data_IF_565587891412
#
_entry.id   IF_565587891412
#
_cell.length_a   1.000
_cell.length_b   1.000
_cell.length_c   1.000
_cell.angle_alpha   90.00
_cell.angle_beta   90.00
_cell.angle_gamma   90.00
#
_symmetry.space_group_name_H-M   'P 1'
#
loop_
_entity.id
_entity.type
_entity.pdbx_description
1 polymer ?
#
# COMPACT_ATOMS: atom_id res chain seq x y z
N UNK A 1 -24.05 9.16 1.54
CA UNK A 1 -24.08 8.69 0.77
C UNK A 1 -24.25 7.98 0.76
N UNK A 2 -23.82 7.79 -0.11
CA UNK A 2 -24.04 7.85 -0.55
C UNK A 2 -23.98 7.07 -0.76
N UNK A 3 -23.70 7.66 -1.36
CA UNK A 3 -23.64 7.28 -1.92
C UNK A 3 -22.83 6.39 -2.27
N UNK A 4 -22.37 6.22 -1.26
CA UNK A 4 -21.90 5.76 -1.64
C UNK A 4 -21.61 5.42 -3.11
N UNK A 5 -21.62 6.10 -3.10
CA UNK A 5 -21.84 6.05 -4.05
C UNK A 5 -20.38 5.52 -4.39
N UNK A 6 -20.65 4.43 -5.07
CA UNK A 6 -19.55 4.14 -5.87
C UNK A 6 -19.83 4.76 -7.40
N UNK A 7 -20.12 5.16 -6.92
CA UNK A 7 -20.21 5.96 -8.49
C UNK A 7 -18.59 6.62 -8.63
N UNK A 8 -17.69 6.65 -8.13
CA UNK A 8 -16.25 6.63 -8.33
C UNK A 8 -16.24 8.55 -8.27
N UNK A 9 -16.85 8.70 -7.48
CA UNK A 9 -16.65 10.54 -7.58
C UNK A 9 -15.45 10.76 -6.57
N UNK A 10 -15.09 9.86 -6.28
CA UNK A 10 -13.67 9.64 -5.21
C UNK A 10 -12.14 10.16 -6.88
N UNK A 11 -11.25 10.47 -6.06
CA UNK A 11 -10.32 10.18 -6.84
C UNK A 11 -9.64 8.71 -7.28
N UNK A 12 -9.48 8.02 -8.67
CA UNK A 12 -9.34 7.09 -9.10
C UNK A 12 -7.31 7.11 -8.52
N UNK A 13 -6.84 5.90 -7.94
CA UNK A 13 -5.41 5.90 -7.64
C UNK A 13 -4.80 5.77 -8.68
N UNK A 14 -3.81 6.51 -9.27
CA UNK A 14 -2.98 6.69 -9.93
C UNK A 14 -1.84 5.83 -10.10
N UNK A 15 -1.80 4.62 -10.55
CA UNK A 15 -0.56 3.52 -10.19
C UNK A 15 0.89 3.70 -11.46
N UNK A 16 0.68 5.00 -11.97
CA UNK A 16 2.14 5.55 -12.41
C UNK A 16 3.43 5.41 -11.74
N UNK A 17 3.18 5.17 -10.00
CA UNK A 17 4.29 5.60 -9.48
C UNK A 17 4.61 4.25 -9.13
N UNK A 18 3.46 3.17 -9.01
CA UNK A 18 3.61 1.70 -8.32
C UNK A 18 4.46 1.38 -9.85
N UNK A 19 4.16 1.59 -11.37
CA UNK A 19 5.05 0.92 -12.89
C UNK A 19 6.16 1.72 -12.48
N UNK A 20 6.61 2.85 -12.35
CA UNK A 20 8.07 3.46 -11.99
C UNK A 20 8.52 2.88 -11.37
N UNK A 21 8.36 2.08 -9.93
CA UNK A 21 8.93 1.38 -9.05
C UNK A 21 9.45 -0.09 -9.57
N UNK A 22 8.31 -0.40 -10.44
CA UNK A 22 8.00 -2.43 -10.77
C UNK A 22 9.55 -1.96 -11.56
N UNK A 23 9.40 -1.13 -12.41
CA UNK A 23 10.60 -0.97 -13.68
C UNK A 23 11.54 -1.23 -13.04
N UNK A 24 12.01 0.25 -11.67
CA UNK A 24 12.88 0.42 -11.36
C UNK A 24 14.01 -1.26 -10.75
N UNK A 25 12.73 -1.92 -9.62
CA UNK A 25 13.04 -2.74 -9.25
C UNK A 25 13.44 -4.03 -10.25
N UNK A 26 12.86 -4.12 -11.56
CA UNK A 26 13.08 -4.88 -12.27
C UNK A 26 14.26 -4.94 -12.80
N UNK A 27 14.91 -3.25 -12.86
CA UNK A 27 16.25 -3.03 -13.52
C UNK A 27 17.57 -3.15 -13.07
N UNK A 28 17.31 -3.58 -11.34
CA UNK A 28 17.64 -3.47 -10.21
C UNK A 28 18.20 -5.26 -10.17
N UNK A 29 17.55 -5.89 -10.67
CA UNK A 29 17.75 -7.08 -10.51
C UNK A 29 18.09 -7.70 -11.54
N UNK A 30 18.33 -6.88 -12.78
CA UNK A 30 19.25 -6.69 -13.90
C UNK A 30 18.51 -8.34 -15.22
N UNK A 31 16.81 -8.05 -15.11
CA UNK A 31 16.52 -8.53 -16.15
C UNK A 31 15.70 -7.62 -16.89
N UNK A 32 15.66 -8.00 -18.18
CA UNK A 32 14.71 -7.31 -18.74
C UNK A 32 13.37 -7.63 -18.84
N UNK A 33 12.19 -7.03 -19.72
CA UNK A 33 11.01 -7.04 -19.70
C UNK A 33 10.40 -8.32 -19.97
N UNK A 34 11.14 -8.63 -21.34
CA UNK A 34 11.02 -10.17 -21.96
C UNK A 34 11.62 -11.16 -20.75
N UNK A 35 12.60 -10.85 -20.47
CA UNK A 35 12.96 -12.15 -19.10
C UNK A 35 11.77 -12.18 -18.13
N UNK A 36 11.19 -11.23 -17.71
CA UNK A 36 10.44 -11.00 -16.79
C UNK A 36 9.04 -11.63 -17.11
N UNK A 37 8.51 -11.11 -18.39
CA UNK A 37 7.24 -11.64 -19.09
C UNK A 37 7.19 -13.54 -19.27
N UNK A 38 8.33 -13.66 -19.58
CA UNK A 38 8.15 -15.13 -19.48
C UNK A 38 8.18 -16.17 -18.15
N UNK A 39 8.89 -15.93 -17.17
CA UNK A 39 9.00 -15.93 -16.02
C UNK A 39 7.44 -15.65 -15.64
N UNK A 40 6.73 -14.77 -15.16
CA UNK A 40 5.51 -14.59 -15.15
C UNK A 40 4.55 -15.51 -15.93
N UNK A 41 4.65 -15.57 -17.25
CA UNK A 41 4.06 -16.38 -18.28
C UNK A 41 3.25 -15.08 -19.04
N UNK A 42 3.10 -13.67 -19.09
CA UNK A 42 2.38 -12.85 -19.73
C UNK A 42 3.04 -12.16 -20.56
N UNK A 43 2.72 -11.18 -21.19
CA UNK A 43 3.03 -10.78 -22.51
C UNK A 43 4.29 -9.34 -21.89
N UNK A 44 5.35 -9.25 -22.41
CA UNK A 44 6.13 -7.95 -22.33
C UNK A 44 5.44 -6.61 -22.87
N UNK A 45 4.39 -6.53 -23.38
CA UNK A 45 3.25 -5.35 -23.54
C UNK A 45 2.45 -5.33 -22.42
N UNK A 46 2.46 -6.16 -21.47
CA UNK A 46 1.74 -6.00 -20.33
C UNK A 46 2.03 -5.60 -19.15
N UNK A 47 3.84 -5.77 -19.00
CA UNK A 47 4.39 -5.32 -18.45
C UNK A 47 5.06 -4.05 -18.66
N UNK A 48 5.39 -3.75 -19.79
CA UNK A 48 5.41 -2.24 -20.38
C UNK A 48 4.43 -1.61 -19.91
N UNK A 49 3.38 -1.56 -19.78
CA UNK A 49 2.05 -0.38 -20.04
C UNK A 49 1.84 -0.72 -18.58
N UNK A 50 2.11 -1.50 -17.27
CA UNK A 50 2.27 -1.54 -16.19
C UNK A 50 3.31 -0.48 -15.80
N UNK A 51 4.64 -0.72 -16.20
CA UNK A 51 5.48 0.74 -16.20
C UNK A 51 5.93 1.65 -16.66
N UNK A 52 4.78 1.57 -17.65
CA UNK A 52 4.90 3.27 -18.28
C UNK A 52 3.87 3.77 -18.51
N UNK A 53 2.69 3.14 -18.51
CA UNK A 53 1.37 3.83 -18.45
C UNK A 53 0.33 4.00 -17.52
N UNK A 54 0.84 3.22 -16.82
CA UNK A 54 0.09 3.04 -14.90
C UNK A 54 -1.01 2.67 -15.22
N UNK A 55 -1.30 1.54 -16.34
CA UNK A 55 -2.35 0.23 -16.18
C UNK A 55 -1.89 -0.87 -14.93
N UNK A 56 -2.88 -0.71 -14.22
CA UNK A 56 -3.03 -1.74 -13.08
C UNK A 56 -3.08 -2.96 -13.35
N UNK A 57 -2.10 -3.29 -12.70
CA UNK A 57 -2.49 -5.41 -12.90
C UNK A 57 -3.46 -5.83 -12.40
N UNK A 58 -4.06 -7.35 -12.86
CA UNK A 58 -4.81 -8.14 -12.26
C UNK A 58 -4.27 -8.49 -10.65
N UNK A 59 -5.07 -8.39 -10.04
CA UNK A 59 -4.37 -8.62 -8.54
C UNK A 59 -3.47 -10.12 -8.21
N UNK A 60 -4.06 -10.83 -9.21
CA UNK A 60 -2.69 -12.04 -8.80
C UNK A 60 -1.29 -11.53 -10.01
N UNK A 61 -1.21 -10.78 -10.80
CA UNK A 61 0.09 -10.44 -11.14
C UNK A 61 0.84 -9.06 -10.45
N UNK A 62 -0.32 -8.34 -10.19
CA UNK A 62 0.25 -7.62 -8.44
C UNK A 62 0.95 -8.01 -7.60
N UNK A 63 0.41 -9.55 -7.42
CA UNK A 63 1.06 -10.09 -6.27
C UNK A 63 2.42 -10.51 -6.52
N UNK A 64 2.56 -11.50 -7.76
CA UNK A 64 4.02 -11.78 -8.40
C UNK A 64 5.10 -11.05 -8.26
N UNK A 65 4.47 -9.64 -8.99
CA UNK A 65 5.00 -8.71 -9.43
C UNK A 65 6.25 -8.32 -8.11
N UNK A 66 5.28 -7.86 -7.33
CA UNK A 66 5.82 -6.64 -5.73
C UNK A 66 6.29 -8.26 -5.28
N UNK A 67 6.42 -9.54 -4.87
CA UNK A 67 6.88 -10.73 -4.51
C UNK A 67 8.13 -11.04 -4.80
N UNK A 68 8.10 -11.43 -5.84
CA UNK A 68 9.17 -11.48 -7.06
C UNK A 68 10.39 -10.22 -7.29
N UNK A 69 9.78 -9.03 -7.28
CA UNK A 69 10.54 -8.02 -7.54
C UNK A 69 11.28 -7.60 -5.98
N UNK A 70 10.15 -8.07 -4.77
CA UNK A 70 10.52 -7.28 -3.50
C UNK A 70 10.06 -5.82 -3.65
N UNK A 71 9.35 -5.56 -4.14
CA UNK A 71 8.86 -4.13 -4.00
C UNK A 71 7.56 -4.17 -3.00
N UNK A 72 8.09 -3.10 -2.04
CA UNK A 72 7.09 -2.47 -0.89
C UNK A 72 6.08 -1.72 -1.19
N UNK A 73 4.84 -1.73 -0.79
CA UNK A 73 3.32 -1.42 -1.46
C UNK A 73 3.21 -0.19 -0.85
N UNK A 74 3.47 -0.02 0.82
CA UNK A 74 3.43 0.43 1.73
C UNK A 74 3.70 1.75 1.11
N UNK A 75 4.43 2.04 0.71
CA UNK A 75 5.02 3.53 0.34
C UNK A 75 3.67 3.95 -0.69
N UNK A 76 3.11 3.21 -1.46
CA UNK A 76 2.37 3.96 -2.54
C UNK A 76 0.65 4.09 -2.04
N UNK A 77 0.39 3.32 -0.71
CA UNK A 77 -0.63 3.35 0.13
C UNK A 77 -0.77 4.38 0.74
N UNK A 78 0.16 3.86 1.75
CA UNK A 78 0.34 4.61 3.01
C UNK A 78 1.56 5.97 3.33
N UNK A 79 1.64 6.54 1.99
CA UNK A 79 3.12 7.98 2.18
C UNK A 79 3.12 8.44 2.85
N UNK A 80 2.11 8.51 4.19
CA UNK A 80 2.37 9.41 5.70
C UNK A 80 2.52 8.16 6.47
N UNK A 81 3.11 7.32 6.38
CA UNK A 81 3.09 5.81 7.43
C UNK A 81 4.39 6.29 8.41
N UNK A 82 5.36 6.69 7.63
CA UNK A 82 6.90 6.99 8.24
C UNK A 82 7.04 8.58 8.22
N UNK A 83 5.99 9.06 8.55
CA UNK A 83 5.94 10.56 9.49
C UNK A 83 6.97 10.69 10.31
N UNK A 84 7.29 11.61 11.13
CA UNK A 84 8.36 12.34 12.39
C UNK A 84 7.05 11.73 13.07
N UNK A 85 7.58 11.05 14.48
CA UNK A 85 6.67 10.56 15.56
C UNK A 85 7.52 11.30 16.88
N UNK A 86 6.48 11.73 17.49
CA UNK A 86 7.19 12.62 19.13
C UNK A 86 7.64 11.06 19.76
N UNK A 87 8.28 11.44 20.58
CA UNK A 87 9.04 10.26 21.72
C UNK A 87 7.71 9.93 22.13
N UNK A 88 6.85 10.54 22.99
CA UNK A 88 5.41 9.86 23.18
C UNK A 88 5.25 8.87 22.32
N UNK A 89 4.45 9.48 21.33
CA UNK A 89 3.97 8.22 20.20
C UNK A 89 5.04 6.87 20.04
N UNK A 90 6.02 7.22 20.03
CA UNK A 90 7.11 6.17 19.62
C UNK A 90 7.12 5.18 21.13
N UNK A 91 7.08 5.51 22.03
CA UNK A 91 6.94 5.01 22.92
C UNK A 91 5.69 4.28 23.36
N UNK A 92 4.74 4.63 22.97
CA UNK A 92 3.42 3.84 22.87
C UNK A 92 2.99 2.70 21.67
N UNK A 93 3.81 3.10 20.04
CA UNK A 93 4.12 2.47 19.64
C UNK A 93 4.66 0.66 20.13
N UNK A 94 6.15 1.25 20.72
CA UNK A 94 6.58 0.48 21.63
C UNK A 94 5.78 -0.76 22.17
N UNK A 95 4.84 -0.13 22.97
CA UNK A 95 3.92 -0.82 24.08
C UNK A 95 2.93 -1.73 23.54
N UNK A 96 2.85 -0.98 22.04
CA UNK A 96 1.68 -1.93 21.12
C UNK A 96 2.30 -2.79 20.60
N UNK A 97 3.14 -2.65 20.63
CA UNK A 97 4.01 -3.97 19.59
C UNK A 97 4.20 -4.97 20.33
N UNK A 98 3.90 -5.00 21.83
CA UNK A 98 4.09 -6.07 22.87
C UNK A 98 2.65 -6.94 23.14
N UNK A 99 1.55 -6.06 22.77
CA UNK A 99 0.47 -6.70 23.29
C UNK A 99 0.02 -7.86 22.31
N UNK A 100 -0.99 -8.26 22.90
CA UNK A 100 -1.90 -9.96 21.91
C UNK A 100 -2.88 -9.18 21.77
N UNK A 101 -3.70 -10.15 20.90
CA UNK A 101 -4.91 -9.77 20.20
C UNK A 101 -5.72 -8.81 21.05
N UNK A 102 -5.61 -9.59 22.40
CA UNK A 102 -6.84 -9.11 23.68
C UNK A 102 -6.31 -7.82 24.25
N UNK A 103 -5.52 -7.44 24.65
CA UNK A 103 -5.39 -6.34 24.75
C UNK A 103 -5.16 -5.02 23.67
N UNK A 104 -5.36 -5.69 22.49
CA UNK A 104 -5.21 -4.24 21.40
C UNK A 104 -6.75 -4.24 21.03
N UNK A 105 -7.46 -5.37 21.43
CA UNK A 105 -9.10 -5.10 21.25
C UNK A 105 -9.06 -4.12 22.39
N UNK A 106 -8.82 -3.89 23.35
CA UNK A 106 -9.29 -2.93 24.26
C UNK A 106 -8.81 -1.58 24.48
N UNK A 107 -7.69 -1.70 23.95
CA UNK A 107 -7.00 0.04 23.08
C UNK A 107 -7.21 -0.04 21.97
N UNK A 108 -7.89 -0.57 21.28
CA UNK A 108 -8.43 -0.24 19.78
C UNK A 108 -9.50 0.51 20.28
N UNK A 109 -10.84 0.20 21.12
CA UNK A 109 -12.20 0.28 22.17
C UNK A 109 -11.26 1.64 22.58
N UNK A 110 -10.52 1.39 22.98
CA UNK A 110 -10.28 3.36 24.37
C UNK A 110 -9.99 4.35 23.00
N UNK A 111 -8.80 4.20 21.99
CA UNK A 111 -8.51 5.14 21.02
C UNK A 111 -10.17 5.65 20.51
N UNK A 112 -10.55 4.31 19.75
CA UNK A 112 -12.07 4.97 19.23
C UNK A 112 -13.01 5.53 20.36
N UNK A 113 -13.11 5.26 21.91
CA UNK A 113 -13.80 6.32 22.51
C UNK A 113 -13.21 7.50 22.49
N UNK A 114 -11.77 8.11 22.99
CA UNK A 114 -11.23 8.86 22.70
C UNK A 114 -11.35 9.77 21.65
N UNK A 115 -11.46 9.27 20.56
CA UNK A 115 -11.59 10.19 18.99
C UNK A 115 -13.24 10.72 18.62
N UNK A 116 -14.36 9.46 19.36
CA UNK A 116 -15.73 10.11 19.46
C UNK A 116 -16.14 10.89 20.23
N UNK A 117 -15.61 11.45 21.34
CA UNK A 117 -15.41 12.15 22.57
C UNK A 117 -14.78 13.75 21.69
N UNK A 118 -13.93 13.42 21.25
CA UNK A 118 -13.45 14.71 20.92
C UNK A 118 -14.41 15.13 19.42
N UNK A 119 -15.02 14.38 18.70
CA UNK A 119 -15.91 15.15 18.17
C UNK A 119 -17.14 15.45 18.59
N UNK A 120 -17.43 15.03 19.80
CA UNK A 120 -19.04 15.66 20.16
C UNK A 120 -18.31 17.03 20.87
N UNK A 121 -17.18 17.01 21.45
CA UNK A 121 -16.88 18.66 22.07
C UNK A 121 -17.14 19.56 20.80
N UNK A 122 -16.77 19.05 20.09
CA UNK A 122 -16.40 20.61 18.55
C UNK A 122 -18.40 20.83 18.06
#
# INVERSE_FOLDING_TARGET
>A
MGEINMKRATAIYDFKAFGAAIKAARKAKGISRNQLADKMGISPRYIASIENSGQHPSLQIFYELVTFLEVSVDQFFFPNAEVDKSTQRRQLDTMLDEMGSKELTIMTATARGIQEAGQEEE
#
